data_IF_865566422303
#
_entry.id   IF_865566422303
#
_cell.length_a   1.000
_cell.length_b   1.000
_cell.length_c   1.000
_cell.angle_alpha   90.00
_cell.angle_beta   90.00
_cell.angle_gamma   90.00
#
_symmetry.space_group_name_H-M   'P 1'
#
loop_
_entity.id
_entity.type
_entity.pdbx_description
1 polymer ?
#
# COMPACT_ATOMS: atom_id res chain seq x y z
N UNK A 1 -19.66 -73.48 19.01
CA UNK A 1 -18.39 -72.80 19.61
C UNK A 1 -17.27 -71.62 18.86
N UNK A 2 -17.86 -70.45 18.45
CA UNK A 2 -17.55 -69.56 17.69
C UNK A 2 -18.42 -68.72 18.72
N UNK A 3 -17.03 -67.52 19.54
CA UNK A 3 -16.86 -66.26 20.20
C UNK A 3 -17.01 -65.40 19.00
N UNK A 4 -18.01 -64.30 19.42
CA UNK A 4 -17.65 -63.11 18.27
C UNK A 4 -17.11 -61.92 19.98
N UNK A 5 -16.21 -62.03 19.79
CA UNK A 5 -15.26 -60.60 20.49
C UNK A 5 -15.50 -59.52 19.93
N UNK A 6 -16.61 -58.92 20.77
CA UNK A 6 -16.73 -57.16 20.42
C UNK A 6 -15.79 -56.54 20.58
N UNK A 7 -14.73 -56.11 19.80
CA UNK A 7 -13.29 -55.68 20.19
C UNK A 7 -13.61 -53.64 20.01
N UNK A 8 -13.93 -53.32 21.90
CA UNK A 8 -14.38 -52.51 21.85
C UNK A 8 -13.39 -51.00 21.09
N UNK A 9 -13.96 -50.11 20.34
CA UNK A 9 -12.89 -48.85 19.86
C UNK A 9 -12.12 -48.60 21.20
N UNK A 10 -10.76 -48.14 20.78
CA UNK A 10 -9.93 -47.53 21.29
C UNK A 10 -10.10 -46.50 21.92
N UNK A 11 -10.32 -46.26 23.32
CA UNK A 11 -10.82 -44.93 23.92
C UNK A 11 -9.65 -43.73 23.46
N UNK A 12 -10.15 -42.80 22.47
CA UNK A 12 -9.40 -41.67 22.11
C UNK A 12 -9.40 -41.33 23.40
N UNK A 13 -8.21 -41.25 23.62
CA UNK A 13 -7.54 -40.15 24.95
C UNK A 13 -7.84 -38.52 24.60
N UNK A 14 -9.11 -38.30 25.36
CA UNK A 14 -9.24 -37.01 25.60
C UNK A 14 -8.18 -35.91 26.22
N UNK A 15 -7.18 -35.78 25.34
CA UNK A 15 -6.47 -34.87 25.42
C UNK A 15 -6.78 -33.60 25.80
N UNK A 16 -8.06 -32.73 26.78
CA UNK A 16 -8.26 -31.83 27.10
C UNK A 16 -7.25 -31.22 27.49
N UNK A 17 -6.49 -30.16 25.99
CA UNK A 17 -5.46 -29.41 26.29
C UNK A 17 -5.97 -28.54 27.46
N UNK A 18 -5.43 -28.90 28.53
CA UNK A 18 -5.33 -28.16 30.12
C UNK A 18 -4.67 -26.90 29.60
N UNK A 19 -5.49 -25.91 29.18
CA UNK A 19 -4.77 -24.46 29.12
C UNK A 19 -3.95 -24.44 30.98
N UNK A 20 -2.89 -24.97 31.57
CA UNK A 20 -2.51 -24.98 32.88
C UNK A 20 -2.17 -23.39 32.55
N UNK A 21 -2.93 -22.30 33.48
CA UNK A 21 -2.87 -21.22 34.21
C UNK A 21 -1.75 -20.53 33.75
N UNK A 22 -1.51 -19.98 32.54
CA UNK A 22 -0.03 -19.43 32.43
C UNK A 22 -0.06 -18.26 33.62
N UNK A 23 1.16 -17.65 34.06
CA UNK A 23 0.75 -16.36 34.84
C UNK A 23 0.45 -15.55 33.62
N UNK A 24 -0.09 -14.93 33.62
CA UNK A 24 -0.63 -13.49 32.80
C UNK A 24 0.93 -12.93 32.65
N UNK A 25 1.19 -12.99 31.56
CA UNK A 25 2.79 -12.53 31.34
C UNK A 25 2.16 -10.98 30.46
N UNK A 26 2.25 -10.26 31.70
CA UNK A 26 1.74 -8.59 31.15
C UNK A 26 2.68 -7.95 30.26
N UNK A 27 3.34 -8.29 29.54
CA UNK A 27 4.17 -7.78 28.32
C UNK A 27 4.00 -8.64 27.12
N UNK A 28 3.24 -7.85 26.51
CA UNK A 28 3.09 -8.60 25.11
C UNK A 28 4.29 -8.93 24.54
N UNK A 29 4.59 -9.87 23.91
CA UNK A 29 5.82 -10.29 23.28
C UNK A 29 5.55 -10.06 21.28
N UNK A 30 4.60 -9.86 21.24
CA UNK A 30 3.79 -10.05 19.78
C UNK A 30 3.65 -8.22 19.05
N UNK A 31 4.85 -8.28 18.11
CA UNK A 31 4.61 -7.11 17.26
C UNK A 31 3.21 -6.31 17.30
N UNK A 32 2.66 -5.39 17.17
CA UNK A 32 1.23 -4.92 16.70
C UNK A 32 1.55 -4.58 15.51
N UNK A 33 0.14 -4.78 14.69
CA UNK A 33 0.15 -4.55 13.25
C UNK A 33 0.30 -2.97 12.86
N UNK A 34 0.18 -2.17 14.01
CA UNK A 34 0.57 -0.71 14.37
C UNK A 34 2.53 -0.40 13.89
N UNK A 35 3.22 -0.82 14.79
CA UNK A 35 4.26 -1.42 14.26
C UNK A 35 4.81 -1.89 12.91
N UNK A 36 4.56 -2.98 12.93
CA UNK A 36 4.77 -3.21 11.33
C UNK A 36 4.37 -2.88 10.32
N UNK A 37 3.13 -1.63 10.34
CA UNK A 37 2.91 -0.95 8.85
C UNK A 37 3.96 0.36 9.43
N UNK A 38 4.68 0.74 10.34
CA UNK A 38 5.63 1.94 10.68
C UNK A 38 6.01 2.26 9.85
N UNK A 39 7.21 1.19 9.21
CA UNK A 39 8.22 1.65 7.59
C UNK A 39 7.17 1.77 6.47
N UNK A 40 6.53 1.36 5.73
CA UNK A 40 5.24 1.88 4.74
C UNK A 40 4.99 3.02 5.28
N UNK A 41 4.50 3.90 5.65
CA UNK A 41 3.68 4.69 6.45
C UNK A 41 4.91 6.00 6.12
N UNK A 42 6.39 5.53 7.11
CA UNK A 42 7.53 6.41 6.86
C UNK A 42 7.59 7.07 5.44
N UNK A 43 7.46 5.46 4.29
CA UNK A 43 7.67 5.85 2.41
C UNK A 43 6.97 6.79 2.15
N UNK A 44 5.36 6.54 2.57
CA UNK A 44 4.65 7.15 1.61
C UNK A 44 5.20 8.75 2.46
N UNK A 45 5.41 9.28 3.65
CA UNK A 45 5.70 10.36 3.74
C UNK A 45 6.59 11.07 3.38
N UNK A 46 7.65 10.29 2.63
CA UNK A 46 9.22 11.19 1.63
C UNK A 46 8.28 11.32 0.99
N UNK A 47 7.31 10.79 0.22
CA UNK A 47 7.09 11.01 -1.19
C UNK A 47 5.17 12.11 -0.94
N UNK A 48 5.26 13.10 -0.25
CA UNK A 48 4.06 13.92 0.27
C UNK A 48 2.41 12.91 0.49
N UNK A 49 2.86 11.91 0.64
CA UNK A 49 1.49 11.22 1.00
C UNK A 49 1.98 10.41 2.40
N UNK A 50 0.19 10.25 3.01
CA UNK A 50 0.06 9.46 4.48
C UNK A 50 0.73 10.79 5.81
N UNK A 51 0.18 11.80 5.82
CA UNK A 51 0.57 12.79 6.58
C UNK A 51 0.30 12.73 7.90
N UNK A 52 0.74 11.92 8.76
CA UNK A 52 0.31 11.40 10.10
C UNK A 52 1.79 11.40 11.07
N UNK A 53 1.42 12.14 12.11
CA UNK A 53 2.72 11.73 13.61
C UNK A 53 2.32 10.55 14.66
N UNK A 54 3.53 10.44 14.97
CA UNK A 54 3.13 9.17 15.92
C UNK A 54 3.13 8.13 15.62
N UNK A 55 4.14 7.38 14.39
CA UNK A 55 3.82 6.14 14.21
C UNK A 55 5.09 4.84 14.74
N UNK A 56 5.92 5.98 14.71
CA UNK A 56 7.00 5.09 15.54
C UNK A 56 6.90 5.01 17.06
N UNK A 57 5.80 5.38 17.54
CA UNK A 57 5.56 5.16 19.42
C UNK A 57 4.58 4.24 19.48
N UNK A 58 5.30 3.85 20.63
CA UNK A 58 4.64 2.07 20.64
C UNK A 58 3.21 1.99 21.56
N UNK A 59 2.19 3.26 21.69
CA UNK A 59 0.91 2.66 21.67
C UNK A 59 0.27 3.71 20.29
N UNK A 60 -0.72 2.57 19.57
CA UNK A 60 -1.83 3.01 18.67
C UNK A 60 -2.51 4.82 19.15
N UNK A 61 -2.73 4.69 20.45
CA UNK A 61 -3.26 5.83 21.23
C UNK A 61 -2.50 7.11 20.88
N UNK A 62 -1.28 7.60 20.61
CA UNK A 62 -0.31 8.44 20.21
C UNK A 62 -0.26 8.26 18.92
N UNK A 63 -0.84 8.02 17.98
CA UNK A 63 -1.41 8.44 16.49
C UNK A 63 -2.18 9.62 16.45
N UNK A 64 -1.44 10.68 15.63
CA UNK A 64 -2.23 11.88 15.53
C UNK A 64 -1.99 12.46 14.00
N UNK A 65 -3.73 12.95 13.69
CA UNK A 65 -3.17 13.27 12.70
C UNK A 65 -4.12 15.52 12.96
N UNK A 66 -2.55 15.75 12.44
CA UNK A 66 -2.78 17.44 12.78
C UNK A 66 -2.73 17.84 11.51
N UNK A 67 -3.64 19.08 11.26
CA UNK A 67 -3.89 20.10 9.84
C UNK A 67 -2.94 20.76 9.88
N UNK A 68 -1.85 21.12 11.00
CA UNK A 68 -1.15 22.47 10.96
C UNK A 68 0.51 21.60 10.91
N UNK A 69 0.57 20.23 10.12
CA UNK A 69 1.94 19.84 10.03
C UNK A 69 2.31 20.40 8.96
N UNK A 70 3.68 20.19 9.01
CA UNK A 70 4.71 20.48 7.77
C UNK A 70 4.37 19.41 6.47
N UNK A 71 3.75 18.37 7.15
CA UNK A 71 3.46 16.98 5.75
C UNK A 71 2.08 17.10 5.57
N UNK A 72 1.29 17.70 5.84
CA UNK A 72 -0.07 18.23 6.05
C UNK A 72 0.03 19.15 4.32
N UNK A 73 0.90 20.35 4.90
CA UNK A 73 1.21 21.47 4.15
C UNK A 73 1.87 20.79 3.21
N UNK A 74 3.18 20.36 3.09
CA UNK A 74 3.39 19.10 1.66
C UNK A 74 2.67 18.87 0.87
N UNK A 75 2.10 18.02 1.75
CA UNK A 75 0.80 16.94 0.63
C UNK A 75 -0.21 18.17 -0.13
N UNK A 76 -0.95 18.94 0.77
CA UNK A 76 -1.63 19.71 0.18
C UNK A 76 -1.22 20.69 -1.30
N UNK A 77 0.43 21.02 -0.59
CA UNK A 77 1.13 21.10 -1.92
C UNK A 77 1.50 20.46 -3.26
N UNK A 78 1.58 19.80 -3.23
CA UNK A 78 1.87 18.57 -3.96
C UNK A 78 0.45 17.84 -4.87
N UNK A 79 -0.24 18.27 -4.15
CA UNK A 79 -1.67 18.00 -4.80
C UNK A 79 -2.23 19.40 -5.79
N UNK A 80 -1.85 20.31 -5.22
CA UNK A 80 -2.28 21.58 -5.89
C UNK A 80 -1.58 21.64 -7.36
N UNK A 81 -0.34 21.50 -7.26
CA UNK A 81 1.10 21.29 -8.49
C UNK A 81 0.55 20.42 -8.79
N UNK A 82 0.28 19.27 -8.71
CA UNK A 82 0.03 18.17 -9.95
C UNK A 82 -1.79 18.75 -10.61
N UNK A 83 -2.93 19.20 -10.21
CA UNK A 83 -3.55 19.70 -10.32
C UNK A 83 -3.60 21.08 -11.36
N UNK A 84 -2.55 21.83 -11.40
CA UNK A 84 -2.05 22.62 -12.01
C UNK A 84 -1.39 22.08 -13.71
N UNK A 85 -0.08 21.07 -13.39
CA UNK A 85 0.35 20.40 -14.55
C UNK A 85 -0.97 19.78 -15.16
N UNK A 86 -2.29 19.09 -14.51
CA UNK A 86 -2.52 18.47 -15.24
C UNK A 86 -3.94 19.04 -16.18
N UNK A 87 -4.22 20.81 -15.37
CA UNK A 87 -4.52 21.62 -16.14
C UNK A 87 -4.14 22.60 -17.47
N UNK A 88 -2.55 22.53 -17.49
CA UNK A 88 -1.68 22.91 -18.26
C UNK A 88 -1.77 21.89 -19.68
N UNK A 89 -1.58 20.23 -18.97
CA UNK A 89 -1.72 19.68 -20.17
C UNK A 89 -3.05 19.42 -20.88
N UNK A 90 -4.15 19.92 -20.74
CA UNK A 90 -5.84 19.45 -21.08
C UNK A 90 -5.41 20.73 -21.83
N UNK A 91 -5.30 22.28 -21.18
CA UNK A 91 -5.07 23.22 -22.06
C UNK A 91 -4.28 23.42 -23.46
N UNK A 92 -3.20 22.76 -23.38
CA UNK A 92 -2.17 22.37 -24.67
C UNK A 92 -3.09 21.38 -25.57
N UNK A 93 -3.36 20.48 -24.90
CA UNK A 93 -4.28 19.30 -25.77
C UNK A 93 -5.21 20.10 -26.73
N UNK A 94 -6.27 20.59 -26.05
CA UNK A 94 -7.55 21.55 -26.51
C UNK A 94 -6.85 22.29 -27.72
N UNK A 95 -6.03 23.23 -27.20
CA UNK A 95 -5.53 23.99 -28.58
C UNK A 95 -5.07 23.02 -29.80
N UNK A 96 -4.35 21.90 -29.64
CA UNK A 96 -3.97 21.58 -30.47
C UNK A 96 -5.08 20.58 -31.23
N UNK A 97 -6.02 20.53 -31.02
CA UNK A 97 -7.38 19.40 -31.78
C UNK A 97 -7.02 17.92 -31.87
N UNK A 98 -6.16 17.65 -30.72
CA UNK A 98 -5.67 16.27 -30.75
C UNK A 98 -5.83 15.15 -29.89
N UNK A 99 -6.93 14.63 -29.82
CA UNK A 99 -7.08 13.64 -28.53
C UNK A 99 -6.91 12.08 -29.07
N UNK A 100 -5.48 11.79 -28.84
CA UNK A 100 -5.26 10.42 -29.42
C UNK A 100 -5.07 9.31 -28.30
N UNK A 101 -5.18 8.54 -28.38
CA UNK A 101 -4.98 7.28 -27.01
C UNK A 101 -3.97 7.97 -26.19
N UNK A 102 -2.57 7.86 -26.43
CA UNK A 102 -1.80 8.22 -25.46
C UNK A 102 -1.67 9.38 -24.54
N UNK A 103 -2.49 10.38 -25.53
CA UNK A 103 -3.31 11.67 -24.88
C UNK A 103 -4.41 11.32 -23.37
N UNK A 104 -5.07 10.64 -23.84
CA UNK A 104 -5.95 9.89 -22.98
C UNK A 104 -5.50 9.25 -21.91
N UNK A 105 -4.55 8.16 -21.96
CA UNK A 105 -3.74 7.48 -20.79
C UNK A 105 -3.21 8.31 -19.95
N UNK A 106 -2.03 9.66 -20.84
CA UNK A 106 -1.66 10.79 -20.03
C UNK A 106 -2.61 11.49 -19.17
N UNK A 107 -4.06 11.94 -19.52
CA UNK A 107 -4.71 12.27 -18.93
C UNK A 107 -5.18 11.44 -17.33
N UNK A 108 -5.87 10.47 -17.79
CA UNK A 108 -6.20 9.39 -16.59
C UNK A 108 -5.22 8.97 -15.70
N UNK A 109 -3.65 8.69 -16.40
CA UNK A 109 -2.39 8.85 -15.17
C UNK A 109 -2.51 9.75 -14.15
N UNK A 110 -2.35 11.02 -14.61
CA UNK A 110 -2.59 12.58 -13.76
C UNK A 110 -3.98 12.12 -12.92
N UNK A 111 -5.08 11.88 -13.41
CA UNK A 111 -6.36 11.60 -12.28
C UNK A 111 -6.58 10.93 -11.84
N UNK A 112 -5.72 9.74 -11.94
CA UNK A 112 -5.41 8.87 -10.92
C UNK A 112 -4.86 9.43 -9.44
N UNK A 113 -3.22 9.55 -9.89
CA UNK A 113 -2.44 10.01 -8.61
C UNK A 113 -3.52 11.64 -8.12
N UNK A 114 -3.71 12.34 -8.80
CA UNK A 114 -4.60 13.14 -7.66
C UNK A 114 -5.29 12.51 -7.45
N UNK A 115 -6.05 11.68 -7.52
CA UNK A 115 -7.20 11.15 -6.67
C UNK A 115 -6.71 10.09 -5.41
N UNK A 116 -5.78 9.50 -5.59
CA UNK A 116 -4.87 8.35 -4.64
C UNK A 116 -4.06 9.70 -3.75
N UNK A 117 -3.65 11.01 -3.94
CA UNK A 117 -3.04 11.81 -2.90
C UNK A 117 -4.45 12.07 -2.39
N UNK A 118 -5.18 12.78 -3.05
CA UNK A 118 -6.86 13.03 -1.50
C UNK A 118 -7.14 11.83 -0.87
N UNK A 119 -7.97 10.75 -1.62
CA UNK A 119 -7.96 9.34 -0.76
C UNK A 119 -6.58 9.41 0.34
N UNK A 120 -5.64 9.11 -0.06
CA UNK A 120 -4.09 8.87 1.59
C UNK A 120 -4.42 10.00 2.24
N UNK A 121 -4.97 11.51 1.71
CA UNK A 121 -4.86 12.22 2.70
C UNK A 121 -6.37 11.91 3.86
N UNK A 122 -7.39 11.74 3.13
CA UNK A 122 -8.57 11.28 3.67
C UNK A 122 -8.48 9.91 4.86
N UNK A 123 -7.85 9.23 4.29
CA UNK A 123 -7.39 7.76 4.82
C UNK A 123 -6.29 8.47 5.96
N UNK A 124 -5.62 8.90 5.85
CA UNK A 124 -4.18 9.51 6.90
C UNK A 124 -5.36 10.53 8.04
N UNK A 125 -6.59 10.70 7.97
CA UNK A 125 -7.51 11.61 8.65
C UNK A 125 -8.09 10.56 9.40
N UNK A 126 -8.42 9.62 9.16
CA UNK A 126 -9.22 8.46 9.71
C UNK A 126 -8.25 7.20 10.07
N UNK A 127 -6.87 7.25 10.13
CA UNK A 127 -6.48 5.74 10.29
C UNK A 127 -5.93 6.22 11.73
N UNK A 128 -5.84 6.81 12.65
CA UNK A 128 -5.90 7.12 14.04
C UNK A 128 -7.35 6.07 14.65
N UNK A 129 -8.66 6.54 14.01
CA UNK A 129 -9.40 5.61 14.57
C UNK A 129 -9.18 4.11 14.23
N UNK A 130 -9.44 4.09 12.87
CA UNK A 130 -8.99 2.85 12.18
C UNK A 130 -8.13 1.96 12.98
N UNK A 131 -7.08 2.24 13.30
CA UNK A 131 -5.67 1.49 14.12
C UNK A 131 -6.22 1.23 15.72
N UNK A 132 -6.70 2.59 16.32
CA UNK A 132 -7.55 1.87 17.56
C UNK A 132 -8.17 0.88 17.52
N UNK A 133 -8.81 0.53 16.23
CA UNK A 133 -10.10 -0.46 16.59
C UNK A 133 -9.51 -1.62 16.08
N UNK A 134 -8.88 -1.35 15.15
CA UNK A 134 -7.32 -3.00 14.93
C UNK A 134 -6.90 -3.32 16.16
N UNK A 135 -6.11 -2.59 16.98
CA UNK A 135 -5.56 -2.77 18.00
C UNK A 135 -6.09 -3.80 19.03
N UNK A 136 -7.27 -2.82 19.36
CA UNK A 136 -8.12 -3.55 20.15
C UNK A 136 -9.18 -5.13 19.49
N UNK A 137 -8.97 -5.21 18.20
CA UNK A 137 -9.18 -6.75 17.72
C UNK A 137 -8.32 -7.23 17.77
N UNK A 138 -6.93 -6.70 17.56
CA UNK A 138 -6.12 -7.37 17.37
C UNK A 138 -5.42 -7.85 18.99
N UNK A 139 -5.84 -7.20 20.16
CA UNK A 139 -5.50 -7.76 21.47
C UNK A 139 -5.34 -9.04 21.66
N UNK A 140 -6.32 -9.99 21.50
CA UNK A 140 -6.50 -11.42 21.86
C UNK A 140 -5.27 -12.22 20.83
N UNK A 141 -5.35 -11.78 19.57
CA UNK A 141 -3.99 -12.59 18.78
C UNK A 141 -3.10 -12.49 19.63
N UNK A 142 -2.17 -11.31 20.69
CA UNK A 142 -1.05 -10.58 21.36
C UNK A 142 -0.54 -11.78 22.30
N UNK A 143 -1.74 -12.03 22.50
CA UNK A 143 -1.41 -13.55 24.00
C UNK A 143 -1.64 -14.63 23.93
N UNK A 144 -0.90 -15.85 24.73
CA UNK A 144 -1.64 -16.88 24.55
C UNK A 144 -2.97 -17.22 24.54
N UNK A 145 -3.24 -18.40 24.01
CA UNK A 145 -3.08 -19.57 23.42
C UNK A 145 -2.51 -19.08 21.77
N UNK A 146 -2.62 -17.70 21.15
CA UNK A 146 -2.68 -17.35 19.52
C UNK A 146 -1.40 -16.82 19.65
N UNK A 147 -0.10 -16.54 20.59
CA UNK A 147 1.00 -16.13 20.85
C UNK A 147 2.09 -17.13 19.86
N UNK A 148 2.45 -16.41 18.62
CA UNK A 148 3.08 -17.34 17.34
C UNK A 148 4.78 -16.61 17.93
N UNK A 149 5.63 -16.99 18.50
CA UNK A 149 6.73 -16.11 18.33
C UNK A 149 7.66 -15.54 17.06
N UNK A 150 6.73 -15.63 15.90
CA UNK A 150 6.92 -15.37 14.76
C UNK A 150 6.68 -13.86 14.59
N UNK A 151 6.88 -13.01 15.48
CA UNK A 151 6.90 -11.22 15.16
C UNK A 151 7.86 -10.83 14.11
N UNK A 152 9.10 -11.35 14.68
CA UNK A 152 10.28 -10.85 13.66
C UNK A 152 9.43 -11.02 12.26
N UNK A 153 9.20 -11.98 11.99
CA UNK A 153 8.80 -12.27 10.45
C UNK A 153 7.75 -11.05 10.00
N UNK A 154 7.24 -10.38 10.62
CA UNK A 154 6.51 -10.10 10.07
C UNK A 154 6.79 -8.41 9.56
N UNK A 155 7.64 -7.53 10.73
CA UNK A 155 8.31 -6.88 10.99
C UNK A 155 9.72 -6.58 9.61
N UNK A 156 10.07 -8.33 9.50
CA UNK A 156 10.97 -8.14 8.17
C UNK A 156 10.14 -8.49 6.94
N UNK A 157 8.70 -9.29 6.81
CA UNK A 157 8.30 -8.75 5.78
C UNK A 157 8.12 -7.75 5.10
N UNK A 158 7.45 -6.74 6.35
CA UNK A 158 6.88 -5.52 5.78
C UNK A 158 7.95 -4.51 5.51
N UNK A 159 9.40 -5.01 6.20
CA UNK A 159 10.48 -4.21 5.61
C UNK A 159 10.91 -4.82 4.09
N UNK A 160 11.01 -5.87 3.75
CA UNK A 160 11.10 -6.63 2.67
C UNK A 160 10.10 -5.73 1.57
N UNK A 161 9.02 -6.15 1.88
CA UNK A 161 8.07 -5.13 1.03
C UNK A 161 8.52 -3.85 0.87
N UNK A 162 8.36 -3.02 1.48
CA UNK A 162 8.95 -1.95 1.66
C UNK A 162 9.76 -1.81 1.07
N UNK A 163 11.50 -2.64 0.86
CA UNK A 163 12.75 -1.79 0.38
C UNK A 163 12.23 -2.76 -1.33
N UNK A 164 11.73 -3.50 -2.00
CA UNK A 164 11.13 -4.00 -3.05
C UNK A 164 10.73 -3.07 -3.64
N UNK A 165 9.22 -1.99 -3.00
CA UNK A 165 8.54 -1.40 -3.69
C UNK A 165 9.79 -0.31 -4.06
N UNK A 166 10.50 0.35 -3.34
CA UNK A 166 11.49 1.50 -3.68
C UNK A 166 12.04 1.08 -4.69
N UNK A 167 12.88 0.16 -4.76
CA UNK A 167 14.16 -0.85 -5.68
C UNK A 167 13.40 -0.87 -7.06
N UNK A 168 12.02 -1.47 -7.01
CA UNK A 168 11.50 -1.89 -8.77
C UNK A 168 10.59 -0.33 -8.70
N UNK A 169 10.42 0.88 -8.12
CA UNK A 169 10.24 2.30 -8.70
C UNK A 169 11.44 3.10 -9.04
N UNK A 170 12.45 2.64 -8.36
CA UNK A 170 13.45 3.29 -8.61
C UNK A 170 14.55 2.71 -9.96
N UNK A 171 14.48 1.28 -10.25
CA UNK A 171 14.48 0.76 -12.00
C UNK A 171 13.45 1.38 -12.66
N UNK A 172 12.14 1.10 -12.74
CA UNK A 172 11.15 1.86 -13.49
C UNK A 172 11.85 3.17 -13.75
N UNK A 173 11.71 3.67 -13.05
CA UNK A 173 12.25 5.50 -13.38
C UNK A 173 13.50 5.68 -14.11
N UNK A 174 14.77 4.58 -13.78
CA UNK A 174 15.39 4.41 -14.24
C UNK A 174 15.81 4.02 -15.54
N UNK A 175 15.03 3.07 -16.04
CA UNK A 175 14.71 2.75 -17.50
C UNK A 175 14.54 3.77 -17.95
N UNK A 176 13.04 3.91 -17.37
CA UNK A 176 12.41 5.45 -18.31
C UNK A 176 13.17 6.47 -18.73
N UNK A 177 13.47 6.61 -17.75
CA UNK A 177 14.63 8.30 -18.14
C UNK A 177 15.72 8.01 -18.91
N UNK A 178 16.86 6.86 -18.93
CA UNK A 178 17.33 6.08 -20.29
C UNK A 178 16.64 6.01 -21.73
N UNK A 179 15.73 5.72 -21.73
CA UNK A 179 14.84 5.06 -22.57
C UNK A 179 14.41 6.76 -23.47
N UNK A 180 14.25 7.95 -22.66
CA UNK A 180 13.99 9.08 -22.91
C UNK A 180 15.10 9.91 -23.18
N UNK A 181 16.17 9.63 -22.91
CA UNK A 181 17.70 10.25 -22.66
C UNK A 181 18.01 9.45 -24.44
N UNK A 182 18.23 8.48 -24.67
CA UNK A 182 18.59 7.83 -25.65
C UNK A 182 17.67 8.35 -27.15
N UNK A 183 16.11 8.51 -27.07
CA UNK A 183 15.49 8.99 -27.87
C UNK A 183 15.92 10.25 -28.07
N UNK A 184 15.91 10.74 -27.10
CA UNK A 184 16.52 12.54 -27.33
C UNK A 184 17.97 12.70 -27.76
N UNK A 185 19.05 12.19 -27.99
CA UNK A 185 20.54 12.14 -28.45
C UNK A 185 20.15 11.61 -29.83
N UNK A 186 19.02 10.41 -30.51
CA UNK A 186 18.60 10.03 -31.92
C UNK A 186 18.30 11.35 -32.15
N UNK A 187 17.58 11.82 -31.40
CA UNK A 187 16.41 13.61 -31.97
C UNK A 187 17.43 14.23 -32.48
N UNK A 188 18.61 14.96 -31.82
CA UNK A 188 19.08 15.92 -31.94
C UNK A 188 20.36 15.30 -33.30
N UNK A 189 20.58 14.13 -33.43
CA UNK A 189 21.55 13.52 -34.35
C UNK A 189 20.95 14.08 -35.76
N UNK A 190 19.52 13.95 -35.57
CA UNK A 190 18.67 13.93 -37.10
C UNK A 190 18.19 15.62 -37.25
N UNK A 191 18.35 16.69 -36.30
CA UNK A 191 17.75 17.81 -36.53
C UNK A 191 18.83 19.34 -36.07
N UNK A 192 18.99 19.24 -37.22
CA UNK A 192 19.58 20.50 -37.49
C UNK A 192 19.53 22.07 -36.10
N UNK A 193 18.56 21.93 -35.79
CA UNK A 193 17.91 23.24 -35.20
C UNK A 193 18.22 23.52 -33.58
N UNK A 194 18.61 22.29 -32.96
CA UNK A 194 18.54 22.40 -31.75
C UNK A 194 19.71 22.99 -30.90
N UNK A 195 19.31 23.69 -30.34
CA UNK A 195 20.59 24.87 -29.16
C UNK A 195 21.06 24.21 -27.91
N UNK A 196 20.15 23.76 -27.20
CA UNK A 196 20.38 22.95 -25.96
C UNK A 196 19.82 21.64 -25.65
N UNK A 197 20.64 20.81 -25.02
CA UNK A 197 20.47 19.55 -24.83
C UNK A 197 19.19 19.54 -23.87
N UNK A 198 19.43 19.86 -22.68
CA UNK A 198 18.36 19.64 -21.49
C UNK A 198 17.48 20.73 -21.78
N UNK A 199 16.97 21.69 -22.93
CA UNK A 199 15.89 22.43 -23.20
C UNK A 199 15.37 21.66 -24.29
N UNK A 200 15.53 20.84 -25.01
CA UNK A 200 15.35 20.29 -26.06
C UNK A 200 14.50 18.82 -25.10
N UNK A 201 14.90 18.18 -24.33
CA UNK A 201 14.52 17.21 -23.24
C UNK A 201 13.30 17.41 -22.66
N UNK A 202 12.95 18.55 -21.95
CA UNK A 202 11.85 19.17 -21.50
C UNK A 202 11.17 19.22 -22.89
N UNK A 203 11.57 20.09 -23.73
CA UNK A 203 10.16 20.75 -24.27
C UNK A 203 9.91 19.34 -25.05
N UNK A 204 10.32 18.47 -25.27
CA UNK A 204 9.77 17.44 -25.82
C UNK A 204 8.88 16.29 -25.04
N UNK A 205 9.53 15.85 -23.88
CA UNK A 205 8.43 15.21 -22.49
C UNK A 205 7.62 16.07 -21.70
N UNK A 206 7.52 17.26 -21.79
CA UNK A 206 6.87 18.42 -20.66
C UNK A 206 6.56 19.91 -21.30
N UNK A 207 6.18 19.71 -23.00
CA UNK A 207 5.89 20.61 -23.63
C UNK A 207 4.94 21.60 -23.42
N UNK A 208 3.99 21.22 -22.63
CA UNK A 208 2.85 21.86 -22.23
C UNK A 208 3.19 22.64 -20.58
N UNK A 209 4.11 22.19 -19.96
CA UNK A 209 4.54 23.15 -18.94
C UNK A 209 5.19 24.41 -19.73
N UNK A 210 6.25 24.35 -20.37
CA UNK A 210 7.31 25.09 -21.32
C UNK A 210 6.41 26.24 -22.03
N UNK A 211 5.22 25.48 -22.59
CA UNK A 211 4.89 26.74 -23.21
C UNK A 211 3.83 27.71 -22.38
N UNK A 212 3.53 27.28 -20.91
CA UNK A 212 3.19 28.65 -20.27
C UNK A 212 4.60 29.42 -19.42
N UNK A 213 5.56 28.57 -18.95
CA UNK A 213 6.74 29.31 -17.86
C UNK A 213 8.12 28.60 -19.25
N UNK A 214 9.20 29.97 -18.94
CA UNK A 214 9.81 29.91 -19.77
C UNK A 214 10.82 28.72 -18.61
N UNK A 215 11.68 28.04 -20.06
CA UNK A 215 12.52 27.32 -19.03
C UNK A 215 13.71 27.73 -18.38
N UNK A 216 14.15 27.13 -16.99
CA UNK A 216 15.02 27.48 -16.40
C UNK A 216 15.43 26.40 -15.55
N UNK A 217 16.67 25.94 -15.32
CA UNK A 217 17.01 24.82 -14.86
C UNK A 217 16.43 24.11 -13.64
N UNK A 218 16.20 24.89 -12.78
CA UNK A 218 15.44 25.28 -11.40
C UNK A 218 14.17 24.63 -11.55
N UNK A 219 13.39 24.85 -12.67
CA UNK A 219 11.85 24.18 -13.58
C UNK A 219 12.06 23.08 -13.91
N UNK A 220 12.90 22.76 -14.66
CA UNK A 220 13.54 21.45 -14.66
C UNK A 220 13.99 20.55 -14.05
N UNK A 221 14.57 20.75 -12.48
CA UNK A 221 14.79 19.82 -11.45
C UNK A 221 13.56 20.02 -11.17
N UNK A 222 12.16 21.10 -10.54
CA UNK A 222 11.39 20.51 -9.88
C UNK A 222 10.19 20.26 -11.03
N UNK A 223 10.07 20.15 -12.06
CA UNK A 223 9.31 19.04 -13.27
C UNK A 223 9.59 17.38 -12.63
N UNK A 224 11.27 17.26 -12.53
CA UNK A 224 11.66 15.79 -12.45
C UNK A 224 11.00 15.50 -11.09
N UNK A 225 11.59 16.11 -9.93
CA UNK A 225 10.71 15.51 -8.79
C UNK A 225 9.21 15.38 -8.49
N UNK A 226 8.40 16.46 -9.09
CA UNK A 226 6.96 15.73 -9.21
C UNK A 226 7.24 14.69 -10.27
N UNK A 227 7.17 14.49 -11.06
CA UNK A 227 6.70 13.47 -12.24
C UNK A 227 7.61 12.27 -11.40
N UNK A 228 8.74 12.00 -10.51
CA UNK A 228 8.76 10.78 -9.74
C UNK A 228 7.70 10.89 -8.39
N UNK A 229 7.43 12.11 -7.85
CA UNK A 229 6.50 12.06 -6.76
C UNK A 229 5.31 10.79 -7.61
N UNK A 230 4.77 11.14 -8.41
CA UNK A 230 3.85 10.53 -9.37
C UNK A 230 4.03 9.43 -9.61
N UNK A 231 4.83 8.76 -10.30
CA UNK A 231 5.44 7.34 -10.32
C UNK A 231 5.27 6.72 -8.93
N UNK A 232 6.12 7.19 -8.16
CA UNK A 232 5.72 6.55 -6.71
C UNK A 232 4.93 6.58 -5.88
N UNK A 233 3.61 7.74 -6.37
CA UNK A 233 2.42 7.37 -5.77
C UNK A 233 1.88 6.24 -6.51
N UNK A 234 2.14 6.11 -7.69
CA UNK A 234 1.17 4.59 -8.35
C UNK A 234 1.49 3.43 -7.77
N UNK A 235 2.62 3.25 -7.81
CA UNK A 235 3.30 1.70 -7.22
C UNK A 235 2.98 1.89 -5.53
N UNK A 236 3.04 2.84 -4.93
CA UNK A 236 2.33 3.36 -2.89
C UNK A 236 0.89 2.56 -3.56
N UNK A 237 0.20 2.65 -4.37
CA UNK A 237 -1.56 2.35 -4.05
C UNK A 237 -0.99 0.73 -3.74
N UNK A 238 -0.87 0.40 -4.45
CA UNK A 238 -0.78 -1.53 -4.41
C UNK A 238 -0.18 -2.27 -3.50
N UNK A 239 0.62 -1.48 -3.05
CA UNK A 239 2.32 -2.16 -2.11
C UNK A 239 1.35 -1.95 -0.76
N UNK A 240 0.48 -0.27 -0.39
CA UNK A 240 -0.10 0.12 0.47
C UNK A 240 -1.10 -1.05 0.79
N UNK A 241 -1.74 -1.24 0.28
CA UNK A 241 -2.92 -2.51 0.11
C UNK A 241 -2.03 -3.85 0.25
N UNK A 242 -1.33 -3.78 -0.43
CA UNK A 242 -0.42 -5.42 0.11
C UNK A 242 0.09 -5.63 0.92
N UNK A 243 0.76 -4.47 2.05
CA UNK A 243 0.89 -3.95 3.17
C UNK A 243 -0.30 -4.70 4.24
N UNK A 244 -0.94 -3.65 3.93
CA UNK A 244 -2.45 -4.15 5.04
C UNK A 244 -3.03 -5.63 4.70
N UNK A 245 -2.68 -5.64 3.16
CA UNK A 245 -3.41 -7.20 3.13
C UNK A 245 -2.36 -8.17 4.13
N UNK A 246 -1.77 -8.22 3.73
CA UNK A 246 -0.15 -9.30 4.53
C UNK A 246 -0.88 -8.47 6.25
N UNK A 247 -0.59 -7.96 6.49
CA UNK A 247 -1.04 -7.55 8.23
C UNK A 247 -2.06 -8.22 8.31
N UNK A 248 -3.45 -8.09 7.81
CA UNK A 248 -4.78 -9.12 8.45
C UNK A 248 -4.64 -10.57 8.06
N UNK A 249 -3.75 -10.89 7.01
CA UNK A 249 -3.62 -12.28 6.86
C UNK A 249 -3.21 -13.21 7.76
N UNK A 250 -1.95 -12.54 9.00
CA UNK A 250 -1.17 -12.47 9.43
C UNK A 250 -2.13 -13.14 10.16
N UNK A 251 -2.88 -12.34 10.93
CA UNK A 251 -4.11 -12.60 12.21
C UNK A 251 -4.98 -13.84 11.68
N UNK A 252 -5.45 -14.41 10.66
CA UNK A 252 -5.90 -15.66 9.98
C UNK A 252 -5.23 -16.66 10.08
N UNK A 253 -3.60 -16.55 9.55
CA UNK A 253 -2.25 -17.63 9.82
C UNK A 253 -2.82 -17.71 12.03
N UNK A 254 -2.65 -16.79 12.32
CA UNK A 254 -2.52 -17.49 14.01
C UNK A 254 -3.49 -18.07 14.61
N UNK A 255 -4.87 -17.73 14.10
CA UNK A 255 -6.26 -18.52 14.36
C UNK A 255 -5.83 -19.61 13.43
N UNK A 256 -5.60 -20.08 12.48
CA UNK A 256 -5.50 -21.62 11.52
C UNK A 256 -4.58 -22.20 12.44
N UNK A 257 -3.14 -21.74 12.80
CA UNK A 257 -1.63 -22.27 13.45
C UNK A 257 -2.65 -22.91 14.99
N UNK A 258 -3.36 -22.30 15.49
CA UNK A 258 -4.12 -22.41 17.11
C UNK A 258 -5.12 -23.69 16.11
N UNK A 259 -6.01 -23.58 15.58
CA UNK A 259 -6.71 -25.20 14.79
C UNK A 259 -5.99 -26.30 15.03
N UNK A 260 -4.69 -25.89 13.61
CA UNK A 260 -3.88 -26.96 13.48
C UNK A 260 -3.51 -27.69 14.74
N UNK A 261 -3.51 -26.69 15.76
CA UNK A 261 -2.28 -27.50 17.00
C UNK A 261 -3.22 -28.32 17.52
N UNK A 262 -4.55 -28.70 17.59
CA UNK A 262 -5.47 -29.58 18.13
C UNK A 262 -5.29 -30.85 17.14
N UNK A 263 -4.62 -31.05 16.32
CA UNK A 263 -4.17 -32.36 15.50
C UNK A 263 -5.31 -33.52 15.34
N UNK A 264 -6.78 -32.17 15.52
CA UNK A 264 -7.71 -33.26 15.36
C UNK A 264 -8.83 -34.09 16.58
N UNK A 265 -7.88 -33.64 17.31
CA UNK A 265 -8.37 -34.31 18.75
C UNK A 265 -9.67 -33.28 19.37
N UNK A 266 -10.53 -33.94 20.05
CA UNK A 266 -11.95 -33.16 20.58
C UNK A 266 -11.37 -32.62 21.58
N UNK A 267 -11.87 -31.42 21.54
CA UNK A 267 -11.85 -29.85 22.61
C UNK A 267 -13.42 -29.68 23.12
N UNK A 268 -13.18 -29.15 24.25
CA UNK A 268 -14.33 -29.11 24.67
C UNK A 268 -15.28 -27.64 24.33
N UNK A 269 -16.38 -27.93 24.45
CA UNK A 269 -17.67 -27.16 23.38
C UNK A 269 -16.91 -25.57 23.66
N UNK A 270 -16.74 -25.48 24.99
CA UNK A 270 -16.26 -23.54 25.13
C UNK A 270 -14.97 -23.11 24.32
N UNK A 271 -13.96 -24.37 23.98
CA UNK A 271 -13.12 -23.85 23.09
C UNK A 271 -13.31 -23.56 21.71
N UNK A 272 -14.79 -24.52 21.40
CA UNK A 272 -15.12 -24.51 20.07
C UNK A 272 -15.97 -23.07 20.18
N UNK A 273 -16.51 -22.46 21.13
CA UNK A 273 -17.47 -21.58 20.76
C UNK A 273 -16.58 -19.94 21.11
N UNK A 274 -15.57 -20.27 21.64
CA UNK A 274 -14.33 -18.98 21.53
C UNK A 274 -13.81 -19.16 20.12
N UNK A 275 -13.15 -20.42 20.01
CA UNK A 275 -12.77 -19.83 18.41
C UNK A 275 -13.35 -19.23 17.15
N UNK A 276 -14.88 -19.69 17.05
CA UNK A 276 -16.16 -19.03 16.59
C UNK A 276 -16.05 -17.83 16.59
N UNK A 277 -16.02 -17.43 18.27
CA UNK A 277 -16.53 -15.78 18.71
C UNK A 277 -15.18 -15.27 17.72
N UNK A 278 -13.79 -15.54 18.08
CA UNK A 278 -12.34 -14.84 17.29
C UNK A 278 -12.39 -14.98 16.04
N UNK A 279 -13.08 -15.60 15.11
CA UNK A 279 -13.30 -15.75 13.72
C UNK A 279 -14.45 -14.38 13.48
N UNK A 280 -15.54 -14.50 14.36
CA UNK A 280 -16.33 -13.37 13.73
C UNK A 280 -15.91 -12.12 13.92
N UNK A 281 -14.83 -12.05 15.19
CA UNK A 281 -14.41 -10.61 15.62
C UNK A 281 -13.18 -10.19 14.21
N UNK A 282 -12.50 -11.48 13.73
CA UNK A 282 -11.41 -11.09 12.69
C UNK A 282 -12.39 -10.67 11.21
N UNK A 283 -13.50 -11.26 11.16
CA UNK A 283 -14.37 -11.21 9.70
C UNK A 283 -15.35 -9.90 10.10
N UNK A 284 -15.40 -9.23 10.84
CA UNK A 284 -15.85 -8.11 11.19
C UNK A 284 -15.14 -6.96 11.30
N UNK A 285 -13.95 -7.23 11.47
CA UNK A 285 -12.37 -6.33 11.14
C UNK A 285 -12.16 -6.08 9.65
N UNK A 286 -12.42 -7.49 9.15
CA UNK A 286 -11.97 -7.18 7.33
C UNK A 286 -12.96 -6.44 6.90
N UNK A 287 -14.39 -6.32 7.23
CA UNK A 287 -15.15 -5.75 6.69
C UNK A 287 -15.21 -4.37 6.86
N UNK A 288 -14.37 -4.04 7.86
CA UNK A 288 -14.79 -2.57 8.78
C UNK A 288 -13.28 -2.00 7.67
N UNK A 289 -12.43 -2.76 7.73
CA UNK A 289 -11.43 -2.63 6.54
C UNK A 289 -11.58 -1.96 5.10
N UNK A 290 -12.30 -3.12 4.81
CA UNK A 290 -12.87 -3.53 3.38
C UNK A 290 -13.65 -1.56 3.02
N UNK A 291 -14.40 -1.25 4.18
CA UNK A 291 -15.73 -0.50 3.74
C UNK A 291 -14.65 1.03 4.28
N UNK A 292 -13.57 0.90 4.66
CA UNK A 292 -12.61 1.95 4.83
C UNK A 292 -11.32 2.45 3.49
N UNK A 293 -11.02 0.99 3.15
CA UNK A 293 -10.17 1.34 1.76
C UNK A 293 -10.67 0.78 0.91
N UNK A 294 -11.80 0.38 0.48
CA UNK A 294 -13.01 -0.04 -0.81
C UNK A 294 -12.60 0.98 -1.83
N UNK A 295 -12.93 2.52 -1.97
CA UNK A 295 -11.85 3.58 -2.76
C UNK A 295 -10.76 3.47 -3.46
N UNK A 296 -10.01 2.71 -2.32
CA UNK A 296 -8.24 2.81 -2.68
C UNK A 296 -8.31 1.56 -3.82
N UNK A 297 -8.60 0.69 -2.90
CA UNK A 297 -9.18 -0.58 -3.90
C UNK A 297 -9.56 -0.79 -5.49
N UNK A 298 -10.45 0.20 -5.21
CA UNK A 298 -11.10 0.56 -6.45
C UNK A 298 -10.33 1.14 -7.68
N UNK A 299 -9.66 1.87 -7.24
CA UNK A 299 -8.57 3.13 -7.59
C UNK A 299 -7.35 1.97 -8.47
N UNK A 300 -6.84 1.57 -7.75
CA UNK A 300 -6.27 0.70 -7.80
C UNK A 300 -6.36 -0.47 -9.28
N UNK A 301 -7.67 -1.19 -8.78
CA UNK A 301 -8.05 -2.12 -9.75
C UNK A 301 -8.44 -1.56 -10.79
N UNK A 302 -9.12 -0.10 -10.89
CA UNK A 302 -9.68 0.20 -12.61
C UNK A 302 -8.51 0.68 -12.92
N UNK A 303 -6.91 1.01 -12.04
CA UNK A 303 -6.34 2.04 -12.52
C UNK A 303 -5.45 1.00 -13.67
N UNK A 304 -5.19 0.11 -12.45
CA UNK A 304 -4.09 -1.37 -13.19
C UNK A 304 -5.21 -1.79 -14.62
N UNK A 305 -6.20 -2.43 -14.42
CA UNK A 305 -7.17 -2.48 -15.58
C UNK A 305 -7.16 -1.19 -16.93
N UNK A 306 -6.97 -0.40 -16.62
CA UNK A 306 -7.10 0.31 -17.99
C UNK A 306 -5.40 0.06 -18.31
N UNK A 307 -4.23 0.36 -17.96
CA UNK A 307 -3.09 0.45 -17.97
C UNK A 307 -2.51 -0.99 -18.78
N UNK A 308 -3.27 -2.04 -18.26
CA UNK A 308 -2.78 -2.92 -18.84
C UNK A 308 -3.64 -3.25 -20.06
N UNK A 309 -5.09 -2.58 -20.22
CA UNK A 309 -5.32 -2.57 -21.35
C UNK A 309 -4.59 -1.64 -22.45
N UNK A 310 -4.35 -0.44 -22.42
CA UNK A 310 -3.64 0.48 -23.15
C UNK A 310 -2.21 -0.39 -23.37
N UNK A 311 -1.36 -0.89 -22.52
CA UNK A 311 -0.42 -1.70 -23.06
C UNK A 311 -0.46 -3.10 -24.06
N UNK A 312 -1.37 -3.43 -24.03
CA UNK A 312 -2.44 -4.69 -24.79
C UNK A 312 -2.64 -4.04 -26.61
N UNK A 313 -3.22 -2.51 -26.42
CA UNK A 313 -3.63 -2.37 -27.53
C UNK A 313 -2.00 -2.00 -28.06
N UNK A 314 -1.59 -0.98 -27.53
CA UNK A 314 0.04 -0.38 -28.06
C UNK A 314 0.50 -1.77 -28.43
N UNK A 315 0.47 -3.16 -28.17
CA UNK A 315 1.39 -4.20 -28.58
C UNK A 315 0.64 -4.70 -29.95
N UNK A 316 -0.80 -4.47 -30.17
CA UNK A 316 -1.27 -4.96 -31.53
C UNK A 316 -1.43 -3.91 -32.78
N UNK A 317 -1.00 -2.48 -32.31
CA UNK A 317 -0.44 -1.48 -33.09
C UNK A 317 0.57 -1.32 -33.58
#
# INVERSE_FOLDING_TARGET
MISFEVVSPPKKKTIVVQETNPQLRTTPNGCTTHEALAPIIFVGQLFSLFPISGYFRTPATMLKFTFKSIHFAYGYFTVFIMCAIISMFVAYRIQRGTIGLGATATCIYYAVIITAMVEFIILARNWPSIMQRWTDDEHIFLFYPYETGQCLRLESLVKRVAFTMIFFAFVEDTINFISAYQLNVVHMKYCTHATDFWRNFFRREHAYILRFIPYHPVLGASIEIMMRVAKFTWHYIDVFIICVSLALQRRFQQYNDRIRSFNGNQQPEEVWRALRLDFLQLSELVTYLDTKLSRIILLSCANDMFFISVQLYNIFE
#
